data_IF_358446485193
#
_entry.id   IF_358446485193
#
_cell.length_a   1.000
_cell.length_b   1.000
_cell.length_c   1.000
_cell.angle_alpha   90.00
_cell.angle_beta   90.00
_cell.angle_gamma   90.00
#
_symmetry.space_group_name_H-M   'P 1'
#
loop_
_entity.id
_entity.type
_entity.pdbx_description
1 polymer ?
#
# COMPACT_ATOMS: atom_id res chain seq x y z
N UNK A 1 6.04 -8.26 -12.58
CA UNK A 1 5.89 -7.15 -12.36
C UNK A 1 5.25 -7.08 -11.42
N UNK A 2 3.83 -7.28 -11.48
CA UNK A 2 2.76 -7.61 -9.99
C UNK A 2 3.14 -8.12 -8.94
N UNK A 3 4.32 -8.58 -8.90
CA UNK A 3 4.49 -9.35 -7.86
C UNK A 3 4.59 -8.60 -6.53
N UNK A 4 5.32 -7.57 -6.93
CA UNK A 4 5.51 -6.51 -5.76
C UNK A 4 4.16 -5.84 -4.81
N UNK A 5 3.25 -5.78 -5.91
CA UNK A 5 1.72 -5.08 -5.71
C UNK A 5 1.31 -6.10 -4.33
N UNK A 6 1.53 -7.35 -5.01
CA UNK A 6 1.36 -8.79 -4.00
C UNK A 6 1.95 -8.96 -2.46
N UNK A 7 3.08 -8.70 -2.96
CA UNK A 7 4.22 -8.30 -1.34
C UNK A 7 3.62 -7.33 -0.70
N UNK A 8 3.54 -5.69 -1.11
CA UNK A 8 2.80 -4.81 -0.77
C UNK A 8 1.71 -5.10 0.41
N UNK A 9 0.63 -5.66 -0.58
CA UNK A 9 -0.67 -6.17 0.20
C UNK A 9 -0.47 -7.33 1.39
N UNK A 10 0.75 -8.18 1.05
CA UNK A 10 0.65 -9.24 2.25
C UNK A 10 1.40 -8.46 3.25
N UNK A 11 1.84 -7.53 3.16
CA UNK A 11 2.64 -6.82 4.36
C UNK A 11 2.05 -5.60 5.12
N UNK A 12 0.98 -5.25 4.28
CA UNK A 12 -0.34 -4.22 4.52
C UNK A 12 -1.34 -5.07 5.31
N UNK A 13 -1.41 -6.46 5.09
CA UNK A 13 -2.91 -6.99 5.73
C UNK A 13 -2.24 -7.82 7.08
N UNK A 14 -0.55 -8.14 7.58
CA UNK A 14 -0.10 -8.77 8.76
C UNK A 14 -0.21 -7.31 9.10
N UNK A 15 0.07 -5.92 8.63
CA UNK A 15 0.20 -4.52 9.90
C UNK A 15 -1.46 -4.59 10.30
N UNK A 16 -2.34 -4.87 9.60
CA UNK A 16 -3.69 -5.12 9.87
C UNK A 16 -4.23 -5.90 11.08
N UNK A 17 -3.75 -7.13 10.92
CA UNK A 17 -3.70 -7.69 11.87
C UNK A 17 -3.05 -7.73 13.37
N UNK A 18 -2.04 -6.88 13.31
CA UNK A 18 -1.40 -6.34 14.19
C UNK A 18 -1.40 -5.23 15.05
N UNK A 19 -2.28 -4.37 13.93
CA UNK A 19 -2.60 -2.53 14.22
C UNK A 19 -4.19 -2.72 14.85
N UNK A 20 -4.26 -1.44 15.77
CA UNK A 20 -5.71 -1.30 16.37
C UNK A 20 -6.73 -0.98 15.31
N UNK A 21 -8.00 -1.28 15.98
CA UNK A 21 -9.23 -0.79 15.19
C UNK A 21 -9.56 -0.34 14.42
N UNK A 22 -9.21 1.03 14.34
CA UNK A 22 -9.37 2.34 14.05
C UNK A 22 -8.11 2.91 13.14
N UNK A 23 -7.19 1.69 12.83
CA UNK A 23 -5.93 1.67 11.73
C UNK A 23 -6.10 0.46 11.08
N UNK A 24 -6.58 -0.87 11.66
CA UNK A 24 -6.88 -1.96 10.57
C UNK A 24 -7.83 -1.80 9.78
N UNK A 25 -9.22 -0.94 9.55
CA UNK A 25 -9.97 -0.68 9.20
C UNK A 25 -9.70 -0.09 7.71
N UNK A 26 -8.71 0.96 8.36
CA UNK A 26 -8.05 1.58 7.00
C UNK A 26 -6.62 1.06 6.16
N UNK A 27 -6.15 0.03 6.33
CA UNK A 27 -5.55 -0.41 5.88
C UNK A 27 -6.23 -1.67 5.53
N UNK A 28 -7.36 -2.31 5.43
CA UNK A 28 -8.10 -3.21 4.74
C UNK A 28 -8.14 -2.57 3.74
N UNK A 29 -8.52 -1.05 3.66
CA UNK A 29 -9.10 0.00 2.47
C UNK A 29 -7.82 -0.45 1.45
N UNK A 30 -6.43 -0.18 2.40
CA UNK A 30 -5.49 -0.10 1.33
C UNK A 30 -4.82 -1.23 0.46
N UNK A 31 -5.71 -2.71 1.36
CA UNK A 31 -5.36 -3.81 1.12
C UNK A 31 -5.92 -4.26 -0.13
N UNK A 32 -7.20 -3.75 -0.47
CA UNK A 32 -8.05 -3.30 -1.08
C UNK A 32 -7.88 -2.67 -2.46
N UNK A 33 -7.53 -1.56 -2.84
CA UNK A 33 -6.66 -0.48 -3.46
C UNK A 33 -5.39 -1.40 -4.37
N UNK A 34 -5.17 -2.38 -3.36
CA UNK A 34 -3.72 -2.74 -4.13
C UNK A 34 -4.18 -4.31 -4.71
N UNK A 35 -5.06 -4.95 -4.53
CA UNK A 35 -5.89 -5.93 -5.11
C UNK A 35 -6.36 -5.47 -6.00
N UNK A 36 -7.07 -3.95 -6.35
CA UNK A 36 -7.36 -3.99 -7.58
C UNK A 36 -6.52 -3.34 -8.53
N UNK A 37 -5.27 -2.57 -7.85
CA UNK A 37 -3.81 -2.64 -8.75
C UNK A 37 -3.38 -3.94 -9.32
N UNK A 38 -3.35 -4.58 -8.72
CA UNK A 38 -2.92 -6.48 -9.01
C UNK A 38 -3.75 -6.89 -10.63
N UNK A 39 -5.26 -6.97 -9.74
CA UNK A 39 -6.10 -7.64 -11.15
C UNK A 39 -6.29 -6.63 -12.07
N UNK A 40 -5.71 -5.52 -12.22
CA UNK A 40 -6.13 -4.04 -13.12
C UNK A 40 -7.61 -4.10 -13.47
N UNK A 41 -8.63 -4.70 -12.79
CA UNK A 41 -10.00 -4.41 -12.68
C UNK A 41 -10.36 -2.98 -11.89
N UNK A 42 -11.00 -2.57 -12.86
CA UNK A 42 -11.09 -1.12 -12.45
C UNK A 42 -13.14 -1.43 -11.63
N UNK A 43 -13.13 -1.06 -10.36
CA UNK A 43 -14.01 -1.44 -9.80
C UNK A 43 -15.04 0.13 -9.42
N UNK A 44 -14.88 0.69 -10.09
CA UNK A 44 -15.71 2.03 -10.48
C UNK A 44 -15.19 3.28 -9.62
N UNK A 45 -14.27 2.84 -8.93
CA UNK A 45 -13.71 4.22 -7.85
C UNK A 45 -11.86 4.77 -7.81
N UNK A 46 -11.24 3.89 -8.82
CA UNK A 46 -10.07 3.90 -8.67
C UNK A 46 -9.24 3.84 -9.75
N UNK A 47 -9.40 4.68 -10.44
CA UNK A 47 -8.55 4.49 -12.06
C UNK A 47 -7.40 4.47 -12.39
N UNK A 48 -6.57 3.43 -12.70
CA UNK A 48 -4.95 3.68 -13.35
C UNK A 48 -4.46 5.21 -13.56
N UNK A 49 -3.97 5.41 -12.25
CA UNK A 49 -3.78 6.89 -12.10
C UNK A 49 -2.32 6.76 -11.37
N UNK A 50 -0.91 7.02 -11.96
CA UNK A 50 0.15 7.30 -10.87
C UNK A 50 -0.57 8.09 -9.56
N UNK A 51 -1.18 8.39 -9.64
CA UNK A 51 -1.97 9.36 -8.48
C UNK A 51 -2.70 8.24 -7.55
N UNK A 52 -2.99 7.07 -7.95
CA UNK A 52 -3.77 5.85 -7.23
C UNK A 52 -2.12 5.09 -6.31
N UNK A 53 -1.21 5.00 -6.72
CA UNK A 53 0.18 4.57 -5.88
C UNK A 53 0.04 5.59 -5.37
N UNK A 54 0.66 6.94 -5.87
CA UNK A 54 0.98 7.88 -4.86
C UNK A 54 0.10 8.00 -3.64
N UNK A 55 -1.33 7.64 -3.37
CA UNK A 55 -2.64 7.89 -2.44
C UNK A 55 -2.30 6.86 -1.27
N UNK A 56 -1.79 5.68 -2.02
CA UNK A 56 -1.98 4.61 -1.41
C UNK A 56 -0.64 5.02 -0.42
N UNK A 57 0.41 5.12 -1.19
CA UNK A 57 1.66 5.53 -0.10
C UNK A 57 1.60 6.42 1.01
N UNK A 58 0.83 7.21 0.49
CA UNK A 58 0.33 8.96 1.40
C UNK A 58 -0.53 7.91 2.43
N UNK A 59 -1.41 7.35 2.08
CA UNK A 59 -2.33 6.70 3.25
C UNK A 59 -0.98 5.62 3.98
N UNK A 60 -0.22 5.17 3.61
CA UNK A 60 0.97 4.12 4.07
C UNK A 60 1.74 4.69 5.42
N UNK A 61 1.75 5.97 4.91
CA UNK A 61 2.77 7.10 5.83
C UNK A 61 1.97 7.20 6.77
N UNK A 62 0.97 7.97 6.52
CA UNK A 62 -0.28 8.30 7.86
C UNK A 62 -0.26 7.34 8.76
N UNK A 63 -0.79 6.33 8.06
CA UNK A 63 -1.24 4.86 9.27
C UNK A 63 0.26 4.69 10.08
N UNK A 64 1.34 4.34 9.40
CA UNK A 64 2.56 4.53 10.34
C UNK A 64 3.12 5.47 11.40
N UNK A 65 2.34 6.54 11.00
CA UNK A 65 2.41 7.64 12.16
C UNK A 65 1.56 7.34 13.28
N UNK A 66 0.35 6.97 12.95
CA UNK A 66 -0.54 6.55 13.69
C UNK A 66 -0.60 5.31 14.65
N UNK A 67 0.07 4.92 14.09
CA UNK A 67 0.56 3.05 14.42
C UNK A 67 1.53 3.05 15.56
N UNK A 68 1.09 3.22 16.79
CA UNK A 68 1.81 3.18 18.12
C UNK A 68 2.94 1.01 17.79
N UNK A 69 2.10 0.58 17.63
CA UNK A 69 2.76 -1.00 17.29
C UNK A 69 4.01 -1.15 16.25
N UNK A 70 5.45 -1.57 16.90
CA UNK A 70 6.23 -1.77 16.06
C UNK A 70 6.66 -2.52 15.11
N UNK A 71 5.78 -3.85 15.38
CA UNK A 71 5.47 -4.77 14.37
C UNK A 71 5.23 -4.41 13.16
N UNK A 72 3.58 -4.03 13.41
CA UNK A 72 3.08 -3.37 12.01
C UNK A 72 3.52 -1.89 11.30
N UNK A 73 4.38 -0.65 12.32
CA UNK A 73 5.12 -0.02 11.59
C UNK A 73 5.85 -1.07 10.63
N UNK A 74 6.72 -1.69 11.13
CA UNK A 74 7.52 -2.31 9.91
C UNK A 74 6.82 -3.05 8.64
N UNK A 75 6.30 -3.65 8.84
CA UNK A 75 5.21 -4.21 7.94
C UNK A 75 4.71 -2.89 6.66
N UNK A 76 4.04 -1.82 7.65
CA UNK A 76 4.01 -0.69 7.16
C UNK A 76 5.03 0.02 5.65
N UNK A 77 6.66 0.07 6.47
CA UNK A 77 7.71 0.68 5.72
C UNK A 77 8.24 -0.64 4.47
N UNK A 78 7.66 -2.54 5.05
CA UNK A 78 8.13 -2.92 4.01
C UNK A 78 6.92 -2.98 2.77
N UNK A 79 5.50 -2.49 2.95
CA UNK A 79 4.98 -2.36 1.87
C UNK A 79 5.16 -1.85 0.95
N UNK A 80 5.79 0.02 1.86
CA UNK A 80 6.14 1.26 1.02
C UNK A 80 7.33 0.96 0.22
N UNK A 81 8.32 -0.19 0.88
CA UNK A 81 9.62 -0.52 -0.20
C UNK A 81 8.99 -0.94 -1.33
N UNK A 82 8.48 -2.03 -1.23
CA UNK A 82 7.53 -3.16 -2.39
C UNK A 82 6.85 -1.78 -3.25
N UNK A 83 5.62 -1.26 -3.09
CA UNK A 83 5.73 0.00 -3.18
C UNK A 83 6.22 1.14 -4.74
N UNK A 84 7.65 1.40 -3.49
CA UNK A 84 8.59 2.16 -4.80
C UNK A 84 9.44 1.16 -5.16
N UNK A 85 9.44 -0.19 -5.10
CA UNK A 85 10.48 -0.90 -6.26
C UNK A 85 8.96 -1.58 -7.78
N UNK A 86 8.08 -0.99 -7.04
CA UNK A 86 7.49 -1.54 -8.65
C UNK A 86 7.07 -0.22 -9.37
N UNK A 87 7.32 0.82 -8.46
CA UNK A 87 6.98 1.90 -9.42
C UNK A 87 8.53 2.56 -10.15
N UNK A 88 9.51 2.24 -9.45
CA UNK A 88 11.02 1.80 -10.09
C UNK A 88 10.86 1.07 -11.55
N UNK A 89 10.13 -0.08 -11.15
CA UNK A 89 10.28 -1.57 -11.72
C UNK A 89 9.26 -0.89 -13.47
N UNK A 90 8.28 0.01 -13.14
CA UNK A 90 7.59 0.57 -14.04
C UNK A 90 7.81 1.44 -15.40
N UNK A 91 9.31 1.52 -14.41
CA UNK A 91 9.26 3.30 -15.41
C UNK A 91 9.02 4.70 -14.95
N UNK A 92 8.11 5.07 -13.48
CA UNK A 92 7.53 6.01 -12.97
C UNK A 92 8.43 6.32 -12.12
N UNK A 93 9.69 7.26 -12.90
CA UNK A 93 10.70 7.71 -12.20
C UNK A 93 9.65 9.50 -11.76
N UNK A 94 9.58 9.80 -10.71
CA UNK A 94 9.39 11.48 -10.69
C UNK A 94 10.63 11.90 -10.60
N UNK A 95 11.37 12.09 -11.86
CA UNK A 95 12.61 13.33 -12.02
C UNK A 95 11.70 14.79 -11.50
N UNK A 96 11.88 15.09 -10.37
CA UNK A 96 12.29 16.68 -10.60
C UNK A 96 12.63 16.88 -9.03
#
# INVERSE_FOLDING_TARGET
MTDHIRQARQSVQEAADEAEANVREQLIHVAEGLDELESGEKTDRTVTDPDTLETIEAKLVGLGDQVDDPEAATQLRAARDELDLHRRAQGLTSEE
#
